data_IF_137349742073
#
_entry.id   IF_137349742073
#
_cell.length_a   1.000
_cell.length_b   1.000
_cell.length_c   1.000
_cell.angle_alpha   90.00
_cell.angle_beta   90.00
_cell.angle_gamma   90.00
#
_symmetry.space_group_name_H-M   'P 1'
#
loop_
_entity.id
_entity.type
_entity.pdbx_description
1 polymer ?
#
# COMPACT_ATOMS: atom_id res chain seq x y z
N UNK A 1 24.61 -59.65 3.41
CA UNK A 1 24.54 -58.49 3.09
C UNK A 1 25.10 -57.30 3.79
N UNK A 2 25.82 -56.87 2.70
CA UNK A 2 26.70 -55.48 3.02
C UNK A 2 26.25 -54.78 2.86
N UNK A 3 25.84 -53.72 4.02
CA UNK A 3 25.26 -52.19 3.38
C UNK A 3 26.13 -51.44 2.88
N UNK A 4 26.38 -50.76 2.22
CA UNK A 4 27.05 -49.88 1.29
C UNK A 4 26.74 -48.63 1.29
N UNK A 5 27.51 -47.78 2.93
CA UNK A 5 26.82 -46.42 3.11
C UNK A 5 28.05 -45.94 2.23
N UNK A 6 27.09 -45.08 1.71
CA UNK A 6 27.50 -43.83 0.37
C UNK A 6 27.79 -42.88 1.13
N UNK A 7 29.18 -42.72 1.73
CA UNK A 7 29.72 -41.22 2.10
C UNK A 7 29.44 -39.64 1.02
N UNK A 8 28.76 -39.21 1.71
CA UNK A 8 28.43 -38.48 1.28
C UNK A 8 29.41 -36.94 1.33
N UNK A 9 30.12 -36.80 0.43
CA UNK A 9 30.96 -35.72 0.25
C UNK A 9 30.89 -34.25 0.60
N UNK A 10 30.50 -34.13 2.11
CA UNK A 10 30.56 -32.33 1.87
C UNK A 10 31.45 -31.70 0.89
N UNK A 11 30.82 -30.96 0.02
CA UNK A 11 31.50 -30.07 -0.76
C UNK A 11 31.42 -28.44 -0.31
N UNK A 12 33.19 -28.36 -0.20
CA UNK A 12 33.63 -27.53 0.99
C UNK A 12 33.12 -26.05 0.00
N UNK A 13 32.41 -25.59 0.40
CA UNK A 13 31.62 -24.19 -0.12
C UNK A 13 33.10 -23.46 0.14
N UNK A 14 33.66 -22.99 -1.30
CA UNK A 14 34.61 -22.19 -1.65
C UNK A 14 34.09 -20.73 -1.42
N UNK A 15 34.74 -19.75 -0.55
CA UNK A 15 34.06 -18.19 -0.40
C UNK A 15 35.20 -17.91 -1.37
N UNK A 16 34.73 -17.21 -2.71
CA UNK A 16 35.03 -16.67 -3.64
C UNK A 16 35.20 -14.93 -3.00
N UNK A 17 36.80 -14.76 -2.92
CA UNK A 17 37.44 -12.94 -2.66
C UNK A 17 35.85 -12.41 -2.88
N UNK A 18 35.97 -11.60 -1.67
CA UNK A 18 35.10 -10.53 -1.08
C UNK A 18 35.86 -9.11 -1.69
N UNK A 19 35.59 -8.88 -3.05
CA UNK A 19 35.99 -7.12 -3.62
C UNK A 19 34.74 -6.45 -3.58
N UNK A 20 35.27 -4.90 -3.42
CA UNK A 20 34.22 -3.66 -3.05
C UNK A 20 33.76 -3.59 -4.75
N UNK A 21 32.56 -3.01 -4.31
CA UNK A 21 32.28 -2.87 -5.29
C UNK A 21 31.77 -1.56 -5.69
N UNK A 22 31.63 -0.96 -6.86
CA UNK A 22 31.17 0.95 -6.36
C UNK A 22 29.77 0.40 -7.32
N UNK A 23 29.17 -0.42 -7.35
CA UNK A 23 27.67 -1.23 -7.85
C UNK A 23 27.02 -0.17 -6.59
N UNK A 24 25.30 -0.05 -6.89
CA UNK A 24 24.77 0.51 -6.20
C UNK A 24 23.69 -0.24 -5.12
N UNK A 25 23.94 -1.14 -4.31
CA UNK A 25 23.30 -1.84 -3.69
C UNK A 25 22.41 -1.96 -2.40
N UNK A 26 21.37 -2.81 -2.73
CA UNK A 26 20.17 -2.40 -1.85
C UNK A 26 19.61 -3.42 -1.10
N UNK A 27 19.16 -3.79 0.23
CA UNK A 27 18.97 -4.98 0.62
C UNK A 27 17.39 -4.98 0.26
N UNK A 28 16.71 -3.96 -0.64
CA UNK A 28 15.02 -3.99 -1.10
C UNK A 28 14.82 -4.36 -2.15
N UNK A 29 15.50 -5.53 -2.73
CA UNK A 29 15.86 -5.46 -4.06
C UNK A 29 14.26 -6.01 -4.49
N UNK A 30 13.91 -6.43 -3.14
CA UNK A 30 12.06 -7.18 -3.73
C UNK A 30 11.10 -6.54 -4.18
N UNK A 31 11.20 -4.82 -4.00
CA UNK A 31 10.46 -3.90 -3.99
C UNK A 31 10.34 -3.96 -6.04
N UNK A 32 11.42 -4.34 -6.51
CA UNK A 32 11.09 -3.89 -8.02
C UNK A 32 9.52 -4.94 -8.77
N UNK A 33 9.33 -6.07 -8.04
CA UNK A 33 8.56 -6.90 -8.20
C UNK A 33 7.37 -6.48 -7.94
N UNK A 34 7.10 -5.70 -7.07
CA UNK A 34 5.70 -4.55 -6.48
C UNK A 34 6.10 -3.90 -7.29
N UNK A 35 6.46 -2.59 -7.78
CA UNK A 35 6.78 -1.90 -8.61
C UNK A 35 5.77 -2.46 -9.85
N UNK A 36 7.05 -3.80 -10.35
CA UNK A 36 6.24 -4.07 -12.12
C UNK A 36 4.81 -4.56 -11.45
N UNK A 37 4.56 -4.94 -10.28
CA UNK A 37 3.12 -5.33 -9.94
C UNK A 37 2.21 -4.22 -10.14
N UNK A 38 2.30 -3.07 -9.37
CA UNK A 38 1.58 -1.40 -9.78
C UNK A 38 1.68 -1.33 -11.38
N UNK A 39 2.88 -1.27 -12.01
CA UNK A 39 2.90 -0.92 -13.71
C UNK A 39 1.50 -1.94 -14.08
N UNK A 40 1.22 -3.26 -13.86
CA UNK A 40 0.56 -4.20 -14.28
C UNK A 40 -0.94 -4.14 -14.26
N UNK A 41 -1.39 -3.25 -12.75
CA UNK A 41 -2.62 -3.44 -12.58
C UNK A 41 -2.86 -1.63 -12.77
N UNK A 42 -1.93 -1.04 -13.28
CA UNK A 42 -2.28 0.12 -14.15
C UNK A 42 -2.72 0.97 -12.51
N UNK A 43 -2.46 1.04 -11.62
CA UNK A 43 -3.04 2.21 -10.54
C UNK A 43 -2.52 3.51 -10.68
N UNK A 44 -1.16 3.53 -11.15
CA UNK A 44 -0.51 5.00 -10.85
C UNK A 44 -1.51 5.77 -11.52
N UNK A 45 -1.38 5.36 -13.15
CA UNK A 45 -2.65 6.38 -14.39
C UNK A 45 -3.91 6.64 -13.34
N UNK A 46 -4.47 5.10 -12.49
CA UNK A 46 -5.69 5.48 -12.20
C UNK A 46 -5.63 6.72 -10.96
N UNK A 47 -4.72 6.57 -10.15
CA UNK A 47 -4.22 7.37 -8.99
C UNK A 47 -3.96 9.05 -9.81
N UNK A 48 -3.53 8.83 -10.60
CA UNK A 48 -3.03 10.10 -11.42
C UNK A 48 -4.29 10.60 -11.76
N UNK A 49 -5.24 9.81 -12.50
CA UNK A 49 -6.68 10.16 -12.62
C UNK A 49 -7.52 11.02 -11.91
N UNK A 50 -7.47 10.44 -10.39
CA UNK A 50 -8.57 10.85 -9.60
C UNK A 50 -7.65 11.82 -8.56
N UNK A 51 -6.34 11.93 -8.37
CA UNK A 51 -5.78 12.63 -7.68
C UNK A 51 -4.93 13.95 -8.06
N UNK A 52 -4.66 13.71 -9.37
CA UNK A 52 -3.07 14.31 -10.02
C UNK A 52 -3.61 16.01 -9.29
N UNK A 53 -4.97 16.48 -10.03
CA UNK A 53 -5.10 17.76 -9.12
C UNK A 53 -5.37 18.14 -7.96
N UNK A 54 -5.04 17.10 -7.07
CA UNK A 54 -4.89 17.38 -5.37
C UNK A 54 -4.35 18.50 -4.76
N UNK A 55 -3.31 18.66 -5.86
CA UNK A 55 -2.16 19.65 -5.54
C UNK A 55 -2.63 21.32 -5.96
N UNK A 56 -2.66 22.16 -5.54
CA UNK A 56 -3.13 23.88 -6.44
C UNK A 56 -1.96 23.90 -6.85
N UNK A 57 -0.68 24.21 -6.79
CA UNK A 57 0.80 24.41 -7.30
C UNK A 57 1.76 23.02 -7.99
N UNK A 58 1.96 23.21 -8.90
CA UNK A 58 2.09 22.44 -10.25
C UNK A 58 3.84 21.98 -10.16
N UNK A 59 4.17 22.75 -9.53
CA UNK A 59 5.73 22.66 -9.50
C UNK A 59 6.28 21.44 -8.26
N UNK A 60 7.23 21.32 -8.00
CA UNK A 60 7.89 19.81 -8.01
C UNK A 60 6.97 18.23 -8.42
N UNK A 61 7.35 17.63 -7.67
CA UNK A 61 7.17 16.07 -8.19
C UNK A 61 5.71 16.08 -8.17
N UNK A 62 5.25 15.26 -9.11
CA UNK A 62 3.95 14.60 -9.77
C UNK A 62 3.29 14.27 -8.57
N UNK A 63 2.44 14.21 -8.69
CA UNK A 63 1.29 13.64 -7.55
C UNK A 63 1.07 11.90 -7.81
N UNK A 64 1.28 11.27 -8.87
CA UNK A 64 1.53 9.98 -9.47
C UNK A 64 2.64 9.65 -8.50
N UNK A 65 4.09 10.21 -8.42
CA UNK A 65 5.27 9.98 -8.44
C UNK A 65 5.15 10.07 -7.02
N UNK A 66 4.42 11.07 -6.00
CA UNK A 66 4.72 10.52 -4.82
C UNK A 66 3.68 9.65 -3.90
N UNK A 67 2.59 9.08 -5.01
CA UNK A 67 1.53 8.02 -4.65
C UNK A 67 2.77 6.58 -5.03
N UNK A 68 3.57 6.81 -5.66
CA UNK A 68 4.12 5.53 -6.27
C UNK A 68 5.64 5.35 -4.98
N UNK A 69 6.45 6.19 -4.30
CA UNK A 69 6.74 6.26 -3.44
C UNK A 69 6.40 5.83 -1.93
N UNK A 70 4.99 6.28 -1.71
CA UNK A 70 4.52 6.18 -0.50
C UNK A 70 3.87 4.33 -0.24
N UNK A 71 3.89 3.83 -1.58
CA UNK A 71 2.98 2.52 -1.57
C UNK A 71 4.43 1.90 -1.29
N UNK A 72 5.61 2.25 -2.14
CA UNK A 72 7.14 1.52 -1.70
C UNK A 72 7.08 1.60 -0.35
N UNK A 73 7.18 2.46 0.00
CA UNK A 73 7.31 3.05 1.71
C UNK A 73 6.59 1.62 2.37
N UNK A 74 4.86 1.72 2.13
CA UNK A 74 4.13 0.92 2.83
C UNK A 74 4.46 -0.54 2.44
N UNK A 75 5.02 -1.22 1.54
CA UNK A 75 5.07 -2.45 1.05
C UNK A 75 6.51 -2.63 1.61
N UNK A 76 7.67 -2.00 1.53
CA UNK A 76 9.04 -1.64 2.42
C UNK A 76 8.62 -2.48 3.70
N UNK A 77 7.76 -1.50 4.56
CA UNK A 77 7.33 -2.29 6.14
C UNK A 77 8.51 -1.72 6.96
N UNK A 78 9.66 -1.36 6.67
CA UNK A 78 11.18 -1.06 7.68
C UNK A 78 10.38 -0.37 8.81
N UNK A 79 9.93 0.57 8.44
CA UNK A 79 9.05 1.31 9.28
C UNK A 79 8.03 2.28 9.08
N UNK A 80 7.23 2.77 10.16
CA UNK A 80 5.80 2.98 9.59
C UNK A 80 5.93 4.59 10.12
N UNK A 81 7.30 5.28 10.58
CA UNK A 81 7.26 6.67 10.59
C UNK A 81 7.64 7.14 9.30
N UNK A 82 7.09 8.56 9.06
CA UNK A 82 7.37 8.92 7.72
C UNK A 82 8.57 9.95 7.65
N UNK A 83 8.98 10.11 8.52
CA UNK A 83 10.46 10.72 8.68
C UNK A 83 11.49 9.78 8.28
N UNK A 84 11.23 8.68 8.37
CA UNK A 84 11.91 7.30 7.58
C UNK A 84 12.72 7.59 5.77
N UNK A 85 11.58 8.27 5.25
CA UNK A 85 11.98 8.93 4.18
C UNK A 85 13.37 9.73 3.94
N UNK A 86 13.69 10.41 4.76
CA UNK A 86 14.66 10.94 4.81
C UNK A 86 15.68 10.45 4.73
N UNK A 87 15.41 9.19 5.03
CA UNK A 87 17.22 7.68 5.05
C UNK A 87 16.93 7.47 3.78
N UNK A 88 15.56 7.05 3.45
CA UNK A 88 15.67 6.56 1.85
C UNK A 88 15.82 7.49 0.85
N UNK A 89 15.84 8.79 0.60
CA UNK A 89 16.44 9.56 0.00
C UNK A 89 17.58 9.78 -0.15
N UNK A 90 18.53 8.87 0.66
CA UNK A 90 19.97 8.92 0.69
C UNK A 90 20.27 7.52 0.25
N UNK A 91 19.39 6.65 -0.24
CA UNK A 91 19.53 5.21 -0.59
C UNK A 91 19.40 5.41 -2.19
N UNK A 92 20.48 5.58 -2.96
CA UNK A 92 20.35 5.37 -4.04
C UNK A 92 20.33 3.93 -4.86
N UNK A 93 20.37 3.21 -4.17
CA UNK A 93 19.94 1.77 -4.25
C UNK A 93 18.45 1.74 -4.50
N UNK A 94 18.10 1.93 -3.19
CA UNK A 94 16.10 2.22 -2.81
C UNK A 94 15.51 2.46 -4.02
N UNK A 95 16.17 3.92 -4.14
CA UNK A 95 15.95 4.78 -5.46
C UNK A 95 15.32 4.24 -6.94
N UNK A 96 16.79 3.47 -7.24
CA UNK A 96 16.96 2.87 -8.45
C UNK A 96 15.71 1.92 -8.54
N UNK A 97 15.64 1.17 -7.71
CA UNK A 97 14.62 -0.29 -7.22
C UNK A 97 13.17 -0.15 -7.24
N UNK A 98 13.01 1.30 -7.23
CA UNK A 98 11.48 1.87 -6.85
C UNK A 98 11.35 2.83 -8.31
N UNK A 99 12.35 2.93 -9.65
CA UNK A 99 12.15 3.57 -10.52
C UNK A 99 12.11 5.16 -10.81
N UNK A 100 13.15 6.06 -9.37
CA UNK A 100 12.89 7.11 -8.92
C UNK A 100 14.75 7.39 -9.20
N UNK A 101 14.92 8.76 -9.70
CA UNK A 101 16.20 9.53 -9.34
C UNK A 101 16.22 9.78 -7.98
N UNK A 102 17.41 9.63 -7.34
CA UNK A 102 18.02 10.08 -6.09
C UNK A 102 17.46 11.71 -5.93
N UNK A 103 17.30 12.45 -6.87
CA UNK A 103 16.89 14.20 -6.72
C UNK A 103 15.59 13.82 -6.54
N UNK A 104 14.72 13.18 -6.76
CA UNK A 104 13.07 13.19 -7.38
C UNK A 104 12.92 12.37 -5.81
N UNK A 105 13.91 11.67 -4.75
CA UNK A 105 13.38 11.16 -3.50
C UNK A 105 12.82 12.50 -3.15
N UNK A 106 11.28 12.06 -2.55
CA UNK A 106 10.13 12.94 -1.09
C UNK A 106 11.09 12.87 -0.12
N UNK A 107 11.28 13.48 0.79
CA UNK A 107 12.05 13.67 2.41
C UNK A 107 10.76 13.56 2.89
N UNK A 108 11.05 13.23 3.99
CA UNK A 108 9.45 13.19 5.23
C UNK A 108 8.66 14.57 5.39
N UNK A 109 9.39 15.95 4.96
CA UNK A 109 8.59 16.76 5.01
C UNK A 109 7.31 17.30 4.21
N UNK A 110 7.80 16.78 2.58
CA UNK A 110 7.08 16.71 1.63
C UNK A 110 5.87 15.61 1.34
N UNK A 111 6.38 14.58 2.06
CA UNK A 111 5.18 13.65 1.98
C UNK A 111 3.79 14.03 3.27
N UNK A 112 4.41 14.31 4.51
CA UNK A 112 3.58 15.06 5.33
C UNK A 112 2.46 16.38 4.49
N UNK A 113 3.49 16.97 3.89
CA UNK A 113 2.34 18.18 3.05
C UNK A 113 1.61 17.56 2.09
N UNK A 114 1.77 16.57 1.45
CA UNK A 114 1.04 15.66 0.46
C UNK A 114 0.35 15.26 1.42
N UNK A 115 0.51 14.57 2.16
CA UNK A 115 -1.44 14.38 2.84
C UNK A 115 -1.77 15.16 3.66
N UNK A 116 -1.50 16.35 4.05
CA UNK A 116 -2.50 17.69 4.12
C UNK A 116 -3.11 17.99 3.13
N UNK A 117 -3.13 17.51 1.66
CA UNK A 117 -3.09 18.06 0.80
C UNK A 117 -4.50 17.53 0.81
N UNK A 118 -4.93 16.06 1.30
CA UNK A 118 -6.52 15.26 1.34
C UNK A 118 -7.51 16.60 2.25
N UNK A 119 -8.35 16.74 1.13
CA UNK A 119 -9.45 17.41 1.96
C UNK A 119 -10.22 15.46 2.55
N UNK A 120 -11.28 16.23 3.68
CA UNK A 120 -12.53 14.61 3.81
C UNK A 120 -12.85 14.31 2.89
N UNK A 121 -13.33 15.35 1.93
CA UNK A 121 -14.68 14.71 0.63
C UNK A 121 -14.02 13.68 -0.52
N UNK A 122 -12.49 14.01 -0.01
CA UNK A 122 -11.42 12.90 -1.44
C UNK A 122 -11.36 10.82 -0.81
N UNK A 123 -12.01 11.12 0.32
CA UNK A 123 -11.82 9.69 0.43
C UNK A 123 -12.80 9.04 -0.20
N UNK A 124 -13.96 9.81 -0.66
CA UNK A 124 -14.61 8.98 -1.61
C UNK A 124 -14.15 8.23 -2.94
N UNK A 125 -12.77 8.98 -3.61
CA UNK A 125 -12.36 8.58 -4.84
C UNK A 125 -11.47 7.22 -4.30
N UNK A 126 -10.96 7.16 -3.32
CA UNK A 126 -10.51 6.47 -2.53
C UNK A 126 -11.18 4.82 -2.82
N UNK A 127 -12.03 5.37 -2.75
CA UNK A 127 -13.87 4.27 -3.27
C UNK A 127 -13.66 3.70 -4.36
N UNK A 128 -13.59 4.88 -5.22
CA UNK A 128 -13.95 4.41 -6.44
C UNK A 128 -12.38 3.47 -7.30
N UNK A 129 -11.03 4.35 -6.48
CA UNK A 129 -9.53 3.31 -7.11
C UNK A 129 -10.14 2.11 -6.64
N UNK A 130 -10.70 1.83 -5.49
CA UNK A 130 -10.63 0.12 -4.83
C UNK A 130 -11.53 -0.72 -5.92
N UNK A 131 -12.81 0.33 -5.98
CA UNK A 131 -13.89 -0.63 -6.79
C UNK A 131 -13.23 -0.90 -8.31
N UNK A 132 -13.03 -0.26 -8.78
CA UNK A 132 -11.88 -0.29 -9.83
C UNK A 132 -10.49 -1.38 -10.15
N UNK A 133 -9.94 -1.57 -9.18
CA UNK A 133 -8.96 -2.38 -9.00
C UNK A 133 -10.38 -4.02 -8.35
N UNK A 134 -11.01 -3.92 -8.60
CA UNK A 134 -12.18 -5.08 -7.75
C UNK A 134 -12.43 -5.57 -8.87
N UNK A 135 -12.93 -4.85 -10.02
CA UNK A 135 -13.72 -4.80 -10.98
C UNK A 135 -12.52 -5.59 -11.75
N UNK A 136 -11.54 -4.78 -12.33
CA UNK A 136 -10.13 -5.38 -12.80
C UNK A 136 -10.13 -6.83 -12.18
N UNK A 137 -9.79 -7.37 -10.82
CA UNK A 137 -9.52 -8.48 -10.61
C UNK A 137 -10.40 -9.70 -10.65
N UNK A 138 -11.97 -9.05 -11.13
CA UNK A 138 -12.90 -10.26 -11.19
C UNK A 138 -12.75 -10.38 -12.71
N UNK A 139 -12.39 -9.15 -13.50
CA UNK A 139 -11.94 -9.99 -15.26
C UNK A 139 -11.50 -10.44 -15.00
N UNK A 140 -10.03 -10.33 -14.76
CA UNK A 140 -9.02 -11.18 -14.42
C UNK A 140 -9.64 -13.06 -13.86
N UNK A 141 -9.78 -13.19 -12.73
CA UNK A 141 -10.26 -14.21 -12.06
C UNK A 141 -11.45 -14.62 -12.66
N UNK A 142 -12.48 -14.23 -13.11
CA UNK A 142 -13.52 -14.79 -13.48
C UNK A 142 -14.30 -15.77 -13.03
N UNK A 143 -13.95 -15.55 -11.57
CA UNK A 143 -14.58 -16.60 -10.40
C UNK A 143 -16.17 -16.96 -10.61
N UNK A 144 -17.02 -18.39 -10.89
CA UNK A 144 -17.87 -18.39 -10.90
C UNK A 144 -19.10 -18.40 -9.50
N UNK A 145 -18.18 -18.23 -8.60
CA UNK A 145 -19.10 -17.66 -7.31
C UNK A 145 -18.16 -16.40 -6.75
N UNK A 146 -19.11 -15.37 -6.07
CA UNK A 146 -18.47 -14.75 -4.94
C UNK A 146 -18.88 -14.44 -3.64
N UNK A 147 -17.88 -14.99 -2.69
CA UNK A 147 -18.46 -15.27 -1.58
C UNK A 147 -18.45 -14.38 -0.97
N UNK A 148 -19.48 -13.07 -0.18
CA UNK A 148 -19.32 -11.93 0.50
C UNK A 148 -19.30 -12.44 1.79
N UNK A 149 -18.28 -12.62 2.13
CA UNK A 149 -18.40 -12.55 4.18
C UNK A 149 -18.72 -11.08 4.71
N UNK A 150 -19.52 -10.90 5.20
CA UNK A 150 -19.87 -9.59 6.23
C UNK A 150 -19.95 -9.71 7.34
N UNK A 151 -18.68 -9.42 8.38
CA UNK A 151 -18.22 -9.04 9.48
C UNK A 151 -18.35 -7.90 10.17
N UNK A 152 -19.14 -7.99 11.51
CA UNK A 152 -19.00 -6.71 12.14
C UNK A 152 -17.76 -6.84 13.23
N UNK A 153 -16.81 -5.96 13.33
CA UNK A 153 -15.71 -5.84 14.23
C UNK A 153 -16.42 -5.17 15.32
N UNK A 154 -16.44 -5.11 16.79
CA UNK A 154 -16.64 -4.24 17.76
C UNK A 154 -15.50 -3.59 18.14
N UNK A 155 -15.41 -2.02 18.12
CA UNK A 155 -13.76 -1.37 18.33
C UNK A 155 -14.30 -0.75 19.75
N UNK A 156 -13.95 -1.50 20.87
CA UNK A 156 -13.70 -0.84 21.71
C UNK A 156 -12.98 0.74 22.28
N UNK A 157 -13.54 1.68 22.26
CA UNK A 157 -13.58 3.10 22.57
C UNK A 157 -14.35 3.96 23.65
N UNK A 158 -14.03 3.53 24.61
CA UNK A 158 -14.24 3.79 25.74
C UNK A 158 -14.21 5.59 26.00
N UNK A 159 -12.48 5.73 25.31
CA UNK A 159 -12.14 7.42 25.62
C UNK A 159 -12.89 8.25 24.64
N UNK A 160 -13.53 8.08 23.85
CA UNK A 160 -14.25 8.49 22.74
C UNK A 160 -15.17 8.79 22.62
N UNK A 161 -15.58 10.30 23.31
CA UNK A 161 -17.29 10.72 23.82
C UNK A 161 -17.76 11.12 22.48
N UNK A 162 -16.53 11.67 21.38
CA UNK A 162 -17.23 12.39 20.38
C UNK A 162 -16.47 12.06 18.92
N UNK A 163 -16.50 10.83 17.95
CA UNK A 163 -16.06 10.77 16.85
C UNK A 163 -17.03 10.69 16.04
N UNK A 164 -16.81 11.05 14.82
CA UNK A 164 -17.70 11.10 13.40
C UNK A 164 -17.76 9.81 13.29
N UNK A 165 -19.41 9.46 12.72
CA UNK A 165 -18.74 7.84 12.10
C UNK A 165 -19.45 6.71 13.30
N UNK A 166 -19.15 7.11 14.78
CA UNK A 166 -19.18 5.87 15.92
C UNK A 166 -20.58 5.72 16.23
N UNK A 167 -21.08 5.15 16.04
CA UNK A 167 -22.56 4.62 16.63
C UNK A 167 -22.66 3.29 17.75
N UNK A 168 -23.09 3.59 19.00
CA UNK A 168 -23.31 2.91 20.29
C UNK A 168 -23.91 1.10 19.78
N UNK A 169 -23.17 0.65 20.00
CA UNK A 169 -23.77 -1.32 20.08
C UNK A 169 -24.68 -1.82 21.34
N UNK A 170 -25.54 -2.29 21.44
CA UNK A 170 -25.83 -3.15 22.10
C UNK A 170 -25.46 -3.28 23.30
N UNK A 171 -23.78 -3.96 22.94
CA UNK A 171 -23.31 -4.51 24.68
C UNK A 171 -22.43 -3.05 24.89
N UNK A 172 -23.22 -2.28 25.85
CA UNK A 172 -22.88 -1.12 26.66
C UNK A 172 -21.26 -0.73 26.52
N UNK A 173 -21.46 1.04 26.44
CA UNK A 173 -20.35 1.57 26.04
C UNK A 173 -19.24 0.86 24.58
N UNK A 174 -19.73 0.04 24.04
CA UNK A 174 -18.67 0.10 22.51
C UNK A 174 -19.72 0.87 21.41
N UNK A 175 -18.67 0.85 20.76
CA UNK A 175 -19.16 1.55 19.12
C UNK A 175 -18.96 0.52 18.13
N UNK A 176 -19.85 0.85 16.96
CA UNK A 176 -19.55 -0.14 15.73
C UNK A 176 -19.13 0.86 14.92
N UNK A 177 -17.34 0.82 14.29
CA UNK A 177 -17.74 1.86 13.48
C UNK A 177 -17.98 1.45 11.97
N UNK A 178 -18.30 0.26 11.66
CA UNK A 178 -18.36 -0.74 10.62
C UNK A 178 -20.14 -0.38 9.97
N UNK A 179 -21.29 -0.07 10.64
CA UNK A 179 -22.36 -0.87 10.53
C UNK A 179 -22.41 0.85 9.44
N UNK A 180 -21.91 1.94 9.25
CA UNK A 180 -21.67 3.05 8.19
C UNK A 180 -21.18 2.94 7.31
N UNK A 181 -20.02 2.35 7.25
CA UNK A 181 -19.03 2.15 5.91
C UNK A 181 -19.78 1.34 4.81
N UNK A 182 -20.83 0.35 5.13
CA UNK A 182 -21.34 -0.53 4.80
C UNK A 182 -22.80 -0.12 4.16
N UNK A 183 -23.32 1.08 4.87
CA UNK A 183 -24.88 1.65 4.32
C UNK A 183 -24.08 2.64 3.17
N UNK A 184 -23.24 2.71 3.05
CA UNK A 184 -22.57 3.79 2.49
C UNK A 184 -21.87 3.59 0.58
N UNK A 185 -21.28 1.84 1.48
CA UNK A 185 -21.10 1.18 0.33
C UNK A 185 -22.50 1.00 -0.69
N UNK A 186 -23.56 1.07 -0.61
CA UNK A 186 -24.69 0.65 -0.87
C UNK A 186 -25.03 2.46 -1.81
N UNK A 187 -24.41 3.08 -1.75
CA UNK A 187 -25.02 4.19 -2.61
C UNK A 187 -24.38 4.54 -3.77
N UNK A 188 -23.00 3.74 -3.72
CA UNK A 188 -22.13 3.99 -4.97
C UNK A 188 -22.82 2.44 -6.61
N UNK A 189 -23.36 1.56 -5.39
CA UNK A 189 -23.38 0.25 -6.76
C UNK A 189 -25.13 -0.19 -6.74
N UNK A 190 -25.40 0.98 -6.65
CA UNK A 190 -27.13 0.81 -7.01
C UNK A 190 -28.02 -1.23 -6.83
N UNK A 191 -27.08 -1.01 -5.51
CA UNK A 191 -27.87 -2.35 -4.65
C UNK A 191 -28.34 -1.88 -3.64
N UNK A 192 -29.97 -1.71 -3.50
CA UNK A 192 -30.97 -1.48 -2.79
C UNK A 192 -30.85 -2.87 -1.78
N UNK A 193 -30.69 -2.89 -0.47
CA UNK A 193 -30.83 -3.59 0.39
C UNK A 193 -32.54 -3.66 0.48
N UNK A 194 -33.43 -4.14 -0.06
CA UNK A 194 -34.78 -4.06 0.52
C UNK A 194 -34.85 -4.04 2.27
N UNK A 195 -35.12 -3.71 2.83
CA UNK A 195 -36.13 -3.46 4.32
C UNK A 195 -36.72 -4.97 4.42
#
# INVERSE_FOLDING_TARGET
MSMNSTKYRKKKLEICSIETTRERLTGRAGLALFVTYLHQIQILPLLDRFFGSIRKNKKGLAVVELFRQVLCFMADGTSRHVIFFDHLAKDAGYAGTIETEVQKMASSHRIKRFFNAFAWTRIFLFRQVLQSLFIWRLKIKQPKLIELGIDTMVMDNNDAQCRHGVKPTYKKKRFSAFADELGTLDCGCGFSWGQ
#
